data_IF_266399971016
#
_entry.id   IF_266399971016
#
_cell.length_a   1.000
_cell.length_b   1.000
_cell.length_c   1.000
_cell.angle_alpha   90.00
_cell.angle_beta   90.00
_cell.angle_gamma   90.00
#
_symmetry.space_group_name_H-M   'P 1'
#
loop_
_entity.id
_entity.type
_entity.pdbx_description
1 polymer ?
#
# COMPACT_ATOMS: atom_id res chain seq x y z
N UNK A 1 -8.42 18.11 1.88
CA UNK A 1 -8.21 18.19 0.35
C UNK A 1 -8.96 18.51 -0.82
N UNK A 2 -8.35 19.36 -1.56
CA UNK A 2 -9.78 19.78 -2.86
C UNK A 2 -9.25 18.21 -3.79
N UNK A 3 -10.89 19.03 -4.75
CA UNK A 3 -11.58 18.48 -6.03
C UNK A 3 -11.38 19.21 -6.77
N UNK A 4 -11.21 18.93 -8.16
CA UNK A 4 -11.00 20.11 -9.44
C UNK A 4 -12.15 19.64 -9.67
N UNK A 5 -12.92 20.79 -10.65
CA UNK A 5 -14.04 20.85 -11.52
C UNK A 5 -13.39 20.95 -12.71
N UNK A 6 -13.35 19.89 -13.69
CA UNK A 6 -12.74 20.05 -15.13
C UNK A 6 -14.35 20.41 -15.98
N UNK A 7 -13.65 21.08 -17.29
CA UNK A 7 -14.40 20.60 -18.76
C UNK A 7 -14.47 19.96 -19.29
N UNK A 8 -14.49 19.76 -20.74
CA UNK A 8 -14.51 18.72 -21.53
C UNK A 8 -12.98 19.02 -21.77
N UNK A 9 -12.28 19.25 -22.01
CA UNK A 9 -10.95 19.92 -22.64
C UNK A 9 -9.76 19.36 -21.22
N UNK A 10 -10.49 19.11 -20.11
CA UNK A 10 -9.80 19.09 -18.66
C UNK A 10 -8.90 20.28 -18.13
N UNK A 11 -9.86 21.12 -18.77
CA UNK A 11 -8.95 22.38 -17.66
C UNK A 11 -10.16 22.57 -16.87
N UNK A 12 -8.90 23.28 -15.19
CA UNK A 12 -9.93 23.35 -14.37
C UNK A 12 -10.68 24.57 -14.05
N UNK A 13 -12.13 24.66 -13.98
CA UNK A 13 -13.43 25.68 -14.05
C UNK A 13 -14.09 26.11 -12.40
N UNK A 14 -13.41 25.08 -11.48
CA UNK A 14 -14.05 25.26 -10.13
C UNK A 14 -12.72 24.36 -9.62
N UNK A 15 -13.14 24.58 -7.73
CA UNK A 15 -12.13 23.69 -7.08
C UNK A 15 -12.88 23.63 -5.60
N UNK A 16 -13.43 21.97 -5.71
CA UNK A 16 -14.09 21.96 -4.38
C UNK A 16 -13.67 21.68 -3.04
N UNK A 17 -14.15 21.48 -2.00
CA UNK A 17 -13.30 20.76 -0.66
C UNK A 17 -13.92 19.58 -0.63
N UNK A 18 -12.83 18.64 -0.30
CA UNK A 18 -13.34 16.77 -0.29
C UNK A 18 -14.24 16.67 0.82
N UNK A 19 -15.16 15.75 0.48
CA UNK A 19 -16.52 15.44 1.42
C UNK A 19 -16.66 13.69 1.45
N UNK A 20 -16.26 13.31 2.91
CA UNK A 20 -16.39 11.97 3.10
C UNK A 20 -17.04 11.75 3.86
N UNK A 21 -17.74 10.08 3.94
CA UNK A 21 -18.55 10.03 5.03
C UNK A 21 -18.56 10.13 6.44
N UNK A 22 -18.83 10.84 7.55
CA UNK A 22 -18.53 10.99 8.58
C UNK A 22 -17.66 9.83 9.73
N UNK A 23 -18.19 8.47 8.92
CA UNK A 23 -17.93 7.29 10.07
C UNK A 23 -17.14 5.97 8.39
N UNK A 24 -15.93 5.42 9.53
CA UNK A 24 -16.27 3.92 8.51
C UNK A 24 -16.19 2.72 9.22
N UNK A 25 -16.73 1.75 8.69
CA UNK A 25 -16.72 0.67 9.61
C UNK A 25 -16.37 -0.43 8.56
N UNK A 26 -14.77 -1.63 9.43
CA UNK A 26 -14.14 -2.26 8.40
C UNK A 26 -14.15 -3.66 9.16
N UNK A 27 -14.39 -4.63 8.33
CA UNK A 27 -14.16 -5.77 8.95
C UNK A 27 -12.61 -6.22 8.16
N UNK A 28 -12.16 -7.55 8.70
CA UNK A 28 -10.74 -7.84 8.48
C UNK A 28 -11.10 -9.65 8.93
N UNK A 29 -10.33 -10.39 7.82
CA UNK A 29 -9.67 -11.27 8.20
C UNK A 29 -8.09 -11.68 8.15
N UNK A 30 -7.73 -12.68 9.00
CA UNK A 30 -6.28 -12.52 9.22
C UNK A 30 -5.85 -13.51 9.27
N UNK A 31 -5.07 -14.48 8.12
CA UNK A 31 -4.29 -15.91 8.86
C UNK A 31 -2.71 -16.37 8.51
N UNK A 32 -2.36 -16.23 9.22
CA UNK A 32 -0.77 -16.71 9.62
C UNK A 32 -0.87 -17.70 9.73
N UNK A 33 0.55 -18.29 9.09
CA UNK A 33 0.97 -20.32 9.22
C UNK A 33 2.64 -19.42 9.59
N UNK A 34 3.33 -20.26 10.71
CA UNK A 34 5.07 -20.20 10.28
C UNK A 34 5.23 -21.86 10.88
N UNK A 35 5.82 -21.96 9.94
CA UNK A 35 6.60 -23.38 9.95
C UNK A 35 7.98 -23.72 9.73
N UNK A 36 8.56 -24.67 10.35
CA UNK A 36 9.97 -24.79 11.52
C UNK A 36 10.26 -25.52 10.13
N UNK A 37 11.42 -25.52 9.45
CA UNK A 37 11.99 -26.06 8.73
C UNK A 37 13.71 -26.62 9.37
N UNK A 38 14.63 -27.17 8.81
CA UNK A 38 15.75 -27.66 9.56
C UNK A 38 16.76 -26.34 9.12
N UNK A 39 16.59 -25.95 7.87
CA UNK A 39 17.55 -24.79 7.49
C UNK A 39 16.79 -23.36 8.06
N UNK A 40 15.65 -23.04 8.70
CA UNK A 40 15.17 -21.99 9.12
C UNK A 40 13.66 -21.90 9.24
N UNK A 41 13.05 -21.10 9.33
CA UNK A 41 11.34 -20.66 9.56
C UNK A 41 10.83 -20.25 7.87
N UNK A 42 9.82 -20.50 7.80
CA UNK A 42 8.69 -19.92 6.81
C UNK A 42 8.04 -19.14 7.92
N UNK A 43 8.07 -18.16 7.37
CA UNK A 43 6.53 -17.25 7.89
C UNK A 43 5.18 -16.41 6.76
N UNK A 44 4.08 -16.99 6.64
CA UNK A 44 3.42 -16.44 5.44
C UNK A 44 2.27 -15.92 6.51
N UNK A 45 2.02 -14.97 5.71
CA UNK A 45 0.54 -14.72 6.36
C UNK A 45 -0.54 -13.41 5.24
N UNK A 46 -1.84 -13.80 5.23
CA UNK A 46 -2.52 -13.22 4.51
C UNK A 46 -3.67 -12.71 5.19
N UNK A 47 -3.94 -11.13 4.83
CA UNK A 47 -5.01 -10.47 4.79
C UNK A 47 -5.97 -9.74 4.08
N UNK A 48 -7.51 -10.50 3.74
CA UNK A 48 -8.41 -9.68 3.64
C UNK A 48 -9.17 -8.49 4.67
N UNK A 49 -9.48 -6.93 3.73
CA UNK A 49 -10.39 -6.29 4.56
C UNK A 49 -11.36 -5.71 3.99
N UNK A 50 -12.62 -5.70 3.95
CA UNK A 50 -13.42 -4.68 3.38
C UNK A 50 -14.18 -3.64 4.43
N UNK A 51 -14.71 -3.10 3.82
CA UNK A 51 -15.18 -1.63 4.42
C UNK A 51 -16.75 -1.25 3.78
N UNK A 52 -17.27 -0.60 4.37
CA UNK A 52 -18.43 0.76 4.35
C UNK A 52 -18.58 1.97 3.26
N UNK A 53 -16.88 1.80 2.70
CA UNK A 53 -16.80 2.81 1.68
C UNK A 53 -16.07 2.01 0.64
N UNK A 54 -16.20 0.48 0.30
CA UNK A 54 -16.15 0.04 -0.56
C UNK A 54 -14.91 -0.30 -1.03
N UNK A 55 -14.49 -0.13 -0.06
CA UNK A 55 -12.63 -0.20 -0.06
C UNK A 55 -12.43 -2.30 0.14
N UNK A 56 -12.04 -2.95 -0.76
CA UNK A 56 -11.85 -4.56 -0.54
C UNK A 56 -10.12 -4.37 -0.77
N UNK A 57 -9.78 -4.95 0.35
CA UNK A 57 -7.94 -5.27 0.17
C UNK A 57 -7.51 -6.39 0.30
N UNK A 58 -6.42 -6.61 -0.09
CA UNK A 58 -5.73 -7.69 0.19
C UNK A 58 -4.44 -7.82 0.49
N UNK A 59 -3.53 -8.36 1.76
CA UNK A 59 -1.95 -8.31 1.53
C UNK A 59 -1.57 -9.65 1.52
N UNK A 60 -0.48 -9.90 1.00
CA UNK A 60 -0.10 -11.34 1.34
C UNK A 60 1.49 -10.52 2.31
N UNK A 61 2.41 -11.32 2.62
CA UNK A 61 3.03 -10.57 3.33
C UNK A 61 4.39 -12.13 3.59
N UNK A 62 5.37 -12.35 3.20
CA UNK A 62 5.83 -14.20 3.54
C UNK A 62 7.90 -13.74 3.39
N UNK A 63 7.84 -14.23 4.94
CA UNK A 63 9.40 -14.02 5.60
C UNK A 63 9.81 -15.35 5.38
N UNK A 64 11.38 -15.35 4.78
CA UNK A 64 11.99 -16.65 5.09
C UNK A 64 12.99 -16.62 5.93
N UNK A 65 13.19 -17.15 6.98
CA UNK A 65 14.73 -17.10 7.89
C UNK A 65 15.49 -18.22 7.48
N UNK A 66 16.68 -17.94 6.98
CA UNK A 66 17.26 -19.15 6.59
C UNK A 66 18.89 -18.95 7.59
N UNK A 67 19.15 -19.79 8.16
CA UNK A 67 20.44 -19.71 9.15
C UNK A 67 21.18 -19.98 8.69
N UNK A 68 22.31 -19.19 8.74
CA UNK A 68 23.45 -19.29 8.02
C UNK A 68 24.41 -19.98 9.01
N UNK A 69 24.74 -21.31 9.48
CA UNK A 69 25.36 -21.75 10.53
C UNK A 69 24.85 -21.59 11.90
N UNK A 70 25.44 -21.41 12.93
CA UNK A 70 24.82 -21.49 13.91
C UNK A 70 24.74 -19.87 14.68
N UNK A 71 25.68 -19.30 14.15
CA UNK A 71 25.38 -17.56 14.78
C UNK A 71 24.45 -16.53 14.02
N UNK A 72 24.49 -17.25 12.02
CA UNK A 72 24.25 -16.03 11.38
C UNK A 72 22.98 -16.31 10.93
N UNK A 73 22.08 -15.41 10.27
CA UNK A 73 20.79 -15.87 9.21
C UNK A 73 20.69 -14.58 8.32
N UNK A 74 19.87 -15.12 7.32
CA UNK A 74 19.68 -14.39 6.16
C UNK A 74 18.00 -14.61 6.40
N UNK A 75 17.03 -13.26 5.51
CA UNK A 75 15.89 -13.26 6.04
C UNK A 75 15.30 -12.78 4.81
N UNK A 76 14.77 -12.82 3.76
CA UNK A 76 14.39 -12.26 2.57
C UNK A 76 13.00 -11.68 3.12
N UNK A 77 12.23 -10.72 2.57
CA UNK A 77 11.42 -10.73 3.06
C UNK A 77 10.33 -10.01 1.75
N UNK A 78 8.91 -10.60 1.49
CA UNK A 78 8.01 -10.12 0.33
C UNK A 78 6.36 -9.81 0.57
N UNK A 79 6.22 -8.27 0.03
CA UNK A 79 4.86 -8.12 1.01
C UNK A 79 4.03 -7.71 -0.56
N UNK A 80 3.06 -8.17 -0.81
CA UNK A 80 2.09 -7.56 -2.01
C UNK A 80 0.67 -7.18 -1.44
N UNK A 81 0.36 -5.70 -1.86
CA UNK A 81 -0.70 -5.15 -1.01
C UNK A 81 -1.60 -4.70 -2.39
N UNK A 82 -2.69 -5.06 -2.72
CA UNK A 82 -3.78 -4.61 -3.63
C UNK A 82 -4.93 -3.85 -2.80
N UNK A 83 -6.05 -2.83 -3.29
CA UNK A 83 -7.47 -2.38 -2.93
C UNK A 83 -8.19 -1.65 -3.88
N UNK A 84 -9.48 -1.89 -4.32
CA UNK A 84 -10.25 -0.97 -4.71
C UNK A 84 -10.15 0.45 -4.47
N UNK A 85 -10.72 1.05 -5.04
CA UNK A 85 -11.48 2.72 -5.31
C UNK A 85 -12.00 2.78 -3.71
N UNK A 86 -12.69 3.76 -2.84
CA UNK A 86 -13.45 4.04 -2.33
C UNK A 86 -14.88 4.50 -3.15
N UNK A 87 -16.00 3.95 -2.95
CA UNK A 87 -16.86 4.60 -3.98
C UNK A 87 -17.05 6.11 -4.31
N UNK A 88 -16.37 6.98 -3.22
CA UNK A 88 -16.74 8.15 -3.89
C UNK A 88 -15.26 8.70 -4.02
N UNK A 89 -14.60 7.92 -4.34
CA UNK A 89 -13.21 7.88 -4.95
C UNK A 89 -13.32 9.04 -6.37
N UNK A 90 -12.87 10.04 -6.48
CA UNK A 90 -13.05 10.87 -7.42
C UNK A 90 -11.55 11.80 -7.78
N UNK A 91 -11.09 11.85 -8.53
CA UNK A 91 -9.47 12.24 -9.43
C UNK A 91 -9.84 13.49 -9.34
N UNK A 92 -10.93 13.82 -10.40
CA UNK A 92 -11.24 15.05 -9.93
C UNK A 92 -13.03 14.91 -10.37
N UNK A 93 -13.61 15.63 -10.99
CA UNK A 93 -15.27 15.94 -11.19
C UNK A 93 -15.13 16.35 -12.55
N UNK A 94 -16.24 16.47 -13.54
CA UNK A 94 -16.51 17.45 -14.86
C UNK A 94 -17.63 17.86 -14.27
N UNK A 95 -17.68 19.32 -15.02
CA UNK A 95 -18.76 20.25 -14.76
C UNK A 95 -20.09 20.10 -14.86
N UNK A 96 -20.24 19.15 -15.85
CA UNK A 96 -21.83 18.93 -16.52
C UNK A 96 -22.09 18.06 -15.80
N UNK A 97 -21.42 16.96 -15.13
CA UNK A 97 -21.97 15.78 -14.42
C UNK A 97 -22.57 16.14 -12.74
N UNK A 98 -23.92 15.35 -12.10
CA UNK A 98 -24.35 15.89 -11.26
C UNK A 98 -23.38 15.85 -9.84
N UNK A 99 -23.32 17.20 -8.93
CA UNK A 99 -22.67 17.11 -7.60
C UNK A 99 -22.59 15.54 -7.16
N UNK A 100 -21.44 14.96 -6.69
CA UNK A 100 -22.17 13.84 -5.95
C UNK A 100 -22.11 14.63 -4.20
N UNK A 101 -22.70 13.96 -3.42
CA UNK A 101 -23.04 14.04 -1.73
C UNK A 101 -21.55 13.74 -1.16
N UNK A 102 -20.64 12.89 -1.59
CA UNK A 102 -19.14 12.60 -1.55
C UNK A 102 -18.47 12.32 -2.53
N UNK A 103 -16.85 13.08 -2.43
CA UNK A 103 -15.69 13.04 -3.58
C UNK A 103 -14.62 13.34 -2.85
N UNK A 104 -13.69 12.61 -2.61
CA UNK A 104 -12.43 12.75 -2.67
C UNK A 104 -11.36 12.13 -3.91
N UNK A 105 -10.26 12.94 -4.18
CA UNK A 105 -9.09 12.80 -4.91
C UNK A 105 -7.99 12.57 -4.29
N UNK A 106 -8.19 11.75 -2.87
CA UNK A 106 -6.96 11.10 -1.93
C UNK A 106 -6.63 10.03 -2.94
N UNK A 107 -5.65 9.87 -3.17
CA UNK A 107 -5.16 8.50 -3.96
C UNK A 107 -5.04 7.34 -3.02
N UNK A 108 -5.23 7.68 -1.55
CA UNK A 108 -4.99 6.37 -0.20
C UNK A 108 -6.62 5.99 0.02
N UNK A 109 -7.46 6.32 -0.70
CA UNK A 109 -8.59 6.03 -1.17
C UNK A 109 -9.20 5.59 -2.83
N UNK A 110 -7.79 5.87 -3.14
CA UNK A 110 -8.13 5.37 -4.65
C UNK A 110 -7.22 3.70 -4.93
N UNK A 111 -7.95 2.86 -6.07
CA UNK A 111 -7.22 2.00 -6.53
C UNK A 111 -5.88 2.42 -6.53
N UNK A 112 -5.00 0.73 -6.02
CA UNK A 112 -3.68 1.10 -5.92
C UNK A 112 -3.01 -0.19 -5.71
N UNK A 113 -2.13 -0.79 -5.91
CA UNK A 113 -1.18 -1.84 -5.39
C UNK A 113 0.13 -1.47 -4.88
N UNK A 114 0.62 -2.11 -4.08
CA UNK A 114 2.34 -1.73 -3.51
C UNK A 114 2.37 -2.97 -2.85
N UNK A 115 4.28 -2.76 -3.61
CA UNK A 115 4.98 -4.58 -2.70
C UNK A 115 6.17 -3.67 -2.23
N UNK A 116 6.30 -4.59 -1.48
CA UNK A 116 8.10 -4.38 -0.60
C UNK A 116 8.83 -5.89 -1.41
N UNK A 117 9.98 -5.52 -1.29
CA UNK A 117 11.23 -6.95 -1.28
C UNK A 117 12.28 -6.18 -0.52
N UNK A 118 12.41 -6.90 0.67
CA UNK A 118 13.80 -6.68 1.37
C UNK A 118 14.56 -7.91 1.64
N UNK A 119 15.54 -7.39 2.56
CA UNK A 119 16.49 -8.28 3.14
C UNK A 119 17.27 -8.10 4.56
N UNK A 120 16.45 -9.32 5.56
CA UNK A 120 17.71 -8.54 6.62
C UNK A 120 18.39 -10.11 7.14
N UNK A 121 19.86 -9.00 7.62
CA UNK A 121 21.04 -9.87 7.95
C UNK A 121 20.85 -9.56 9.50
N UNK A 122 21.03 -11.15 10.43
CA UNK A 122 21.09 -10.88 11.96
C UNK A 122 22.16 -12.03 12.19
N UNK A 123 23.12 -11.26 13.20
CA UNK A 123 24.31 -12.12 13.46
C UNK A 123 24.00 -12.26 15.33
N UNK A 124 24.19 -13.40 16.10
CA UNK A 124 24.38 -13.71 17.32
C UNK A 124 25.08 -13.61 17.67
N UNK A 125 25.73 -12.67 19.03
CA UNK A 125 26.70 -12.67 19.30
C UNK A 125 27.24 -14.40 20.74
N UNK A 126 28.30 -14.33 20.90
CA UNK A 126 28.64 -15.51 21.91
C UNK A 126 27.60 -15.21 23.47
N UNK A 127 27.57 -13.85 23.51
CA UNK A 127 27.34 -13.13 25.30
C UNK A 127 25.73 -12.97 25.00
N UNK A 128 25.11 -13.81 24.39
CA UNK A 128 23.53 -13.69 23.77
C UNK A 128 23.09 -12.51 23.02
N UNK A 129 23.52 -11.20 22.77
CA UNK A 129 23.23 -9.90 22.48
C UNK A 129 22.86 -10.84 20.64
N UNK A 130 22.14 -9.62 19.92
CA UNK A 130 21.97 -10.03 18.36
C UNK A 130 21.89 -8.53 18.26
N UNK A 131 22.53 -8.67 16.85
CA UNK A 131 22.06 -7.76 16.21
C UNK A 131 21.75 -7.56 14.42
N UNK A 132 21.08 -6.79 13.94
CA UNK A 132 20.62 -7.02 12.59
C UNK A 132 20.43 -6.02 11.85
N UNK A 133 20.47 -5.69 10.77
CA UNK A 133 20.45 -5.16 9.71
C UNK A 133 19.29 -5.67 8.58
N UNK A 134 19.10 -4.64 8.17
CA UNK A 134 17.29 -4.36 6.96
C UNK A 134 17.79 -3.53 6.26
N UNK A 135 17.41 -4.07 4.81
CA UNK A 135 17.54 -3.15 3.88
C UNK A 135 15.67 -3.44 3.14
N UNK A 136 15.10 -2.50 2.84
CA UNK A 136 13.36 -3.16 1.87
C UNK A 136 13.63 -1.91 0.73
N UNK A 137 13.34 -2.33 -0.29
CA UNK A 137 12.59 -1.40 -1.30
C UNK A 137 10.78 -1.62 -0.89
N UNK A 138 10.66 -0.30 -1.41
CA UNK A 138 8.95 -0.28 -1.35
C UNK A 138 8.68 0.81 -2.56
N UNK A 139 7.65 0.17 -3.09
CA UNK A 139 6.95 1.05 -4.29
C UNK A 139 5.17 0.78 -3.98
N UNK A 140 4.82 1.69 -4.42
CA UNK A 140 3.46 1.90 -3.68
C UNK A 140 2.68 2.48 -6.00
N UNK A 141 1.71 1.82 -6.47
CA UNK A 141 1.26 2.12 -8.11
C UNK A 141 -0.47 2.46 -7.67
N UNK A 142 -0.27 3.98 -7.59
CA UNK A 142 -2.07 4.36 -7.86
C UNK A 142 -2.27 3.84 -9.09
N UNK A 143 -3.59 3.73 -9.38
CA UNK A 143 -4.09 3.46 -10.44
C UNK A 143 -5.64 4.21 -11.07
N UNK A 144 -5.50 4.56 -12.11
CA UNK A 144 -6.79 4.75 -12.84
C UNK A 144 -8.36 3.55 -11.86
N UNK A 145 -8.88 4.01 -11.53
CA UNK A 145 -10.22 3.12 -11.15
C UNK A 145 -11.54 3.26 -12.24
N UNK A 146 -10.91 3.34 -13.64
CA UNK A 146 -12.24 3.57 -14.65
C UNK A 146 -12.57 5.21 -14.92
N UNK A 147 -11.77 5.85 -14.69
CA UNK A 147 -12.35 7.12 -14.98
C UNK A 147 -11.37 7.31 -16.55
N UNK A 148 -12.31 8.26 -17.44
CA UNK A 148 -11.97 8.78 -18.78
C UNK A 148 -11.18 10.29 -18.28
N UNK A 149 -9.96 10.56 -18.84
CA UNK A 149 -9.01 11.74 -18.70
C UNK A 149 -9.22 12.86 -19.92
N UNK A 150 -10.23 14.00 -19.62
CA UNK A 150 -10.60 14.29 -20.78
C UNK A 150 -9.32 15.20 -21.34
N UNK A 151 -9.60 15.61 -22.31
CA UNK A 151 -8.67 16.09 -23.07
C UNK A 151 -7.02 16.54 -22.06
N UNK A 152 -6.12 17.66 -21.76
CA UNK A 152 -5.22 17.89 -21.19
C UNK A 152 -4.84 16.55 -20.34
N UNK A 153 -5.67 16.22 -19.27
CA UNK A 153 -5.54 15.41 -18.09
C UNK A 153 -5.38 13.84 -18.65
N UNK A 154 -4.96 13.46 -19.89
CA UNK A 154 -4.62 12.40 -20.45
C UNK A 154 -3.43 12.54 -20.86
N UNK A 155 -2.81 13.61 -20.86
CA UNK A 155 -1.31 14.20 -20.89
C UNK A 155 -0.48 14.09 -19.81
N UNK A 156 -1.13 14.09 -18.42
CA UNK A 156 -0.79 14.06 -17.30
C UNK A 156 -0.59 12.72 -15.98
N UNK A 157 0.16 12.66 -15.86
CA UNK A 157 0.77 11.52 -14.66
C UNK A 157 -0.35 11.92 -13.55
N UNK A 158 -1.59 11.44 -13.53
CA UNK A 158 -2.52 11.59 -12.72
C UNK A 158 -2.17 10.64 -11.25
N UNK A 159 -1.83 9.87 -11.45
CA UNK A 159 -1.36 8.66 -10.45
C UNK A 159 0.13 8.68 -10.52
N UNK A 160 0.90 9.41 -9.82
CA UNK A 160 2.51 9.31 -9.63
C UNK A 160 2.75 7.72 -8.35
N UNK A 161 3.61 7.14 -8.78
CA UNK A 161 4.30 5.74 -7.82
C UNK A 161 4.91 6.35 -6.95
N UNK A 162 4.80 6.11 -5.59
CA UNK A 162 5.71 6.10 -4.33
C UNK A 162 6.38 5.28 -4.60
N UNK A 163 8.36 5.46 -4.55
CA UNK A 163 8.92 4.74 -4.10
C UNK A 163 10.10 5.37 -2.60
N UNK A 164 10.61 4.25 -2.44
CA UNK A 164 11.12 4.42 -0.67
C UNK A 164 12.18 2.97 -0.69
N UNK A 165 13.52 3.33 0.12
CA UNK A 165 14.16 2.57 0.63
C UNK A 165 14.36 2.94 1.80
N UNK A 166 14.36 1.63 2.80
CA UNK A 166 14.04 1.50 4.40
C UNK A 166 15.42 0.93 4.78
N UNK A 167 15.81 2.00 5.53
CA UNK A 167 17.36 0.93 6.36
C UNK A 167 17.05 1.16 7.61
N UNK A 168 17.04 -0.50 8.32
CA UNK A 168 16.71 -0.13 9.58
C UNK A 168 17.94 -1.28 10.28
N UNK A 169 18.23 -0.86 11.26
CA UNK A 169 19.11 -1.42 12.37
C UNK A 169 18.68 -1.93 14.23
N UNK A 170 18.86 -3.43 13.89
CA UNK A 170 18.29 -3.90 15.70
C UNK A 170 19.57 -4.13 16.46
N UNK A 171 19.06 -3.82 17.73
CA UNK A 171 20.24 -4.54 18.47
C UNK A 171 19.04 -5.16 19.63
N UNK A 172 19.78 -6.69 20.25
CA UNK A 172 19.09 -7.34 21.19
C UNK A 172 19.90 -7.53 22.02
N UNK A 173 19.88 -7.07 23.54
CA UNK A 173 20.95 -7.41 24.58
C UNK A 173 20.14 -8.19 25.56
#
# INVERSE_FOLDING_TARGET
KLVSVVDGAGMTQDVIYEGRPDSRTKHSFFWQTKYALDSGVVDVSYRFATDDWEIDSHTIDSRFRFNLGDNNYIQPHLRYYQQSAAEFYRPFLNQNDPMPMYASADYRVGEMTAYTVGLKYGHKMENGHEWAVRAEYYQQDPKNAGFDEPGVLADLDLYPSVKAVILQFNYHF
#
